data_IF_059637091873
#
_entry.id   IF_059637091873
#
_cell.length_a   1.000
_cell.length_b   1.000
_cell.length_c   1.000
_cell.angle_alpha   90.00
_cell.angle_beta   90.00
_cell.angle_gamma   90.00
#
_symmetry.space_group_name_H-M   'P 1'
#
loop_
_entity.id
_entity.type
_entity.pdbx_description
1 polymer ?
#
# COMPACT_ATOMS: atom_id res chain seq x y z
N UNK A 1 -8.00 1.37 -33.18
CA UNK A 1 -8.42 -0.10 -33.19
C UNK A 1 -7.95 -0.55 -31.57
N UNK A 2 -8.69 -0.64 -30.45
CA UNK A 2 -10.25 -1.48 -30.93
C UNK A 2 -9.90 -2.73 -29.68
N UNK A 3 -10.29 -1.97 -28.88
CA UNK A 3 -10.52 -2.68 -27.52
C UNK A 3 -11.99 -3.04 -26.68
N UNK A 4 -13.19 -3.69 -27.12
CA UNK A 4 -14.12 -3.36 -26.41
C UNK A 4 -14.10 -4.10 -25.20
N UNK A 5 -13.80 -3.93 -24.14
CA UNK A 5 -14.16 -3.88 -22.95
C UNK A 5 -15.42 -4.24 -22.61
N UNK A 6 -15.99 -5.21 -22.19
CA UNK A 6 -17.76 -5.65 -22.08
C UNK A 6 -18.06 -4.68 -21.07
N UNK A 7 -18.74 -3.34 -21.26
CA UNK A 7 -19.05 -2.97 -20.45
C UNK A 7 -20.53 -3.37 -19.77
N UNK A 8 -20.96 -3.17 -18.58
CA UNK A 8 -22.41 -3.89 -18.38
C UNK A 8 -23.50 -2.21 -17.69
N UNK A 9 -24.18 -2.17 -17.93
CA UNK A 9 -25.31 -1.02 -17.40
C UNK A 9 -25.85 -1.25 -15.77
N UNK A 10 -25.43 -0.71 -14.92
CA UNK A 10 -26.02 -1.47 -13.87
C UNK A 10 -26.09 0.55 -12.69
N UNK A 11 -26.44 0.22 -11.45
CA UNK A 11 -26.47 1.27 -10.72
C UNK A 11 -25.54 2.35 -10.04
N UNK A 12 -24.83 2.91 -10.85
CA UNK A 12 -23.48 3.50 -10.23
C UNK A 12 -24.17 5.21 -10.02
N UNK A 13 -23.49 6.22 -9.60
CA UNK A 13 -23.53 7.55 -9.88
C UNK A 13 -23.05 8.17 -11.02
N UNK A 14 -22.13 7.05 -11.49
CA UNK A 14 -21.70 8.35 -12.82
C UNK A 14 -22.42 8.09 -14.23
N UNK A 15 -23.06 9.24 -14.73
CA UNK A 15 -23.80 9.28 -16.32
C UNK A 15 -22.82 8.85 -17.27
N UNK A 16 -23.45 7.32 -17.65
CA UNK A 16 -23.07 6.95 -18.90
C UNK A 16 -23.83 7.20 -20.64
N UNK A 17 -24.90 6.98 -20.32
CA UNK A 17 -25.96 7.18 -21.36
C UNK A 17 -27.27 7.35 -20.94
N UNK A 18 -28.30 7.84 -22.04
CA UNK A 18 -29.80 7.73 -21.97
C UNK A 18 -30.05 6.81 -22.83
N UNK A 19 -30.97 5.98 -22.10
CA UNK A 19 -31.70 4.89 -23.41
C UNK A 19 -33.18 5.03 -22.60
N UNK A 20 -34.17 4.59 -23.82
CA UNK A 20 -35.87 4.32 -23.58
C UNK A 20 -35.99 3.31 -22.88
N UNK A 21 -36.90 3.87 -21.79
CA UNK A 21 -37.07 3.14 -20.63
C UNK A 21 -37.91 1.64 -21.29
N UNK A 22 -37.97 0.66 -20.48
CA UNK A 22 -38.56 -0.31 -20.62
C UNK A 22 -39.59 -0.79 -19.47
N UNK A 23 -40.10 -1.77 -19.73
CA UNK A 23 -41.28 -2.29 -18.92
C UNK A 23 -40.47 -3.31 -17.61
N UNK A 24 -39.64 -2.89 -17.57
CA UNK A 24 -38.92 -3.43 -16.05
C UNK A 24 -37.92 -2.26 -14.83
N UNK A 25 -37.66 -0.93 -15.75
CA UNK A 25 -37.16 -0.07 -15.07
C UNK A 25 -37.67 0.73 -13.76
N UNK A 26 -37.25 0.88 -13.02
CA UNK A 26 -37.57 1.36 -11.97
C UNK A 26 -38.30 2.86 -12.14
N UNK A 27 -39.31 3.80 -11.89
CA UNK A 27 -39.49 5.22 -12.02
C UNK A 27 -38.43 5.93 -11.66
N UNK A 28 -38.17 5.70 -10.03
CA UNK A 28 -36.67 6.69 -9.77
C UNK A 28 -35.64 6.59 -10.53
N UNK A 29 -35.36 5.90 -11.61
CA UNK A 29 -34.39 6.17 -12.37
C UNK A 29 -34.51 7.04 -13.92
N UNK A 30 -36.03 7.08 -13.72
CA UNK A 30 -36.55 7.74 -15.12
C UNK A 30 -35.80 9.21 -15.16
N UNK A 31 -35.06 10.23 -16.13
CA UNK A 31 -35.07 11.38 -16.34
C UNK A 31 -35.97 12.07 -16.80
N UNK A 32 -37.37 12.97 -16.20
CA UNK A 32 -38.76 13.20 -16.73
C UNK A 32 -38.27 14.56 -17.01
N UNK A 33 -36.85 14.98 -16.96
CA UNK A 33 -36.85 16.59 -17.77
C UNK A 33 -36.33 16.35 -19.02
N UNK A 34 -36.02 15.24 -19.58
CA UNK A 34 -35.18 14.76 -20.88
C UNK A 34 -36.57 13.96 -21.40
N UNK A 35 -37.19 13.71 -20.68
CA UNK A 35 -38.62 12.63 -21.38
C UNK A 35 -39.76 13.64 -21.16
N UNK A 36 -39.81 14.97 -20.92
CA UNK A 36 -40.67 15.55 -20.80
C UNK A 36 -40.18 16.52 -22.10
N UNK A 37 -39.77 16.05 -23.35
CA UNK A 37 -39.03 16.77 -24.23
C UNK A 37 -38.87 15.73 -25.68
N UNK A 38 -39.57 14.49 -25.56
CA UNK A 38 -39.43 13.87 -26.28
C UNK A 38 -40.57 12.73 -26.24
N UNK A 39 -41.44 12.09 -27.08
CA UNK A 39 -42.72 11.09 -27.33
C UNK A 39 -42.25 9.70 -26.47
N UNK A 40 -41.09 9.43 -26.08
CA UNK A 40 -40.33 8.29 -25.31
C UNK A 40 -39.75 8.48 -23.85
N UNK A 41 -39.94 7.44 -23.07
CA UNK A 41 -39.40 7.59 -21.60
C UNK A 41 -38.24 7.37 -21.72
N UNK A 42 -37.16 8.16 -20.89
CA UNK A 42 -35.59 7.96 -21.20
C UNK A 42 -35.19 7.83 -19.77
N UNK A 43 -34.23 6.81 -19.18
CA UNK A 43 -33.94 5.99 -18.32
C UNK A 43 -32.11 5.98 -18.14
N UNK A 44 -32.18 6.84 -17.28
CA UNK A 44 -30.02 7.46 -16.77
C UNK A 44 -29.53 6.26 -16.37
N UNK A 45 -28.56 5.37 -17.34
CA UNK A 45 -28.14 4.48 -17.18
C UNK A 45 -27.02 5.23 -16.55
N UNK A 46 -26.73 4.22 -15.41
CA UNK A 46 -25.34 4.34 -14.58
C UNK A 46 -24.10 3.71 -15.17
N UNK A 47 -22.81 3.81 -15.16
CA UNK A 47 -22.13 2.92 -14.71
C UNK A 47 -21.87 2.30 -14.36
N UNK A 48 -21.58 0.27 -13.73
CA UNK A 48 -21.58 -0.33 -12.95
C UNK A 48 -19.84 -0.57 -12.62
N UNK A 49 -19.35 0.80 -11.91
CA UNK A 49 -18.37 0.71 -11.20
C UNK A 49 -18.37 0.06 -9.93
N UNK A 50 -18.15 -1.30 -9.37
CA UNK A 50 -18.06 -2.30 -8.93
C UNK A 50 -17.06 -0.82 -7.63
N UNK A 51 -16.71 -0.18 -6.25
CA UNK A 51 -16.00 0.01 -5.71
C UNK A 51 -15.04 -0.57 -5.66
N UNK A 52 -13.82 -0.81 -5.92
CA UNK A 52 -12.64 -1.93 -5.71
C UNK A 52 -12.53 -1.69 -3.92
N UNK A 53 -12.29 -2.24 -3.20
CA UNK A 53 -11.17 -2.32 -1.96
C UNK A 53 -10.25 -2.73 -1.90
N UNK A 54 -9.59 -1.75 -1.47
CA UNK A 54 -8.34 -1.25 -0.94
C UNK A 54 -7.88 -1.59 0.54
N UNK A 55 -7.31 -3.35 0.44
CA UNK A 55 -6.58 -3.17 2.34
C UNK A 55 -5.25 -2.46 2.25
N UNK A 56 -4.89 -1.98 3.41
CA UNK A 56 -3.47 -1.53 3.65
C UNK A 56 -2.86 -2.27 4.56
N UNK A 57 -2.16 -3.08 4.48
CA UNK A 57 -1.18 -2.98 5.65
C UNK A 57 0.68 -2.28 5.94
N UNK A 58 0.06 -1.57 6.76
CA UNK A 58 1.07 -0.98 7.57
C UNK A 58 2.18 -1.24 8.65
N UNK A 59 2.99 -1.27 8.81
CA UNK A 59 4.08 -2.46 9.73
C UNK A 59 4.49 -1.22 10.64
N UNK A 60 4.16 -2.15 11.88
CA UNK A 60 4.54 -1.50 13.32
C UNK A 60 4.78 -1.81 13.80
N UNK A 61 6.13 -2.80 13.55
CA UNK A 61 6.85 -3.28 13.98
C UNK A 61 8.22 -2.39 14.51
N UNK A 62 9.11 -2.53 15.81
CA UNK A 62 9.87 -1.97 16.38
C UNK A 62 11.06 -1.43 15.08
N UNK A 63 11.60 -2.00 14.16
CA UNK A 63 12.45 -1.95 13.53
C UNK A 63 12.02 -0.20 12.23
N UNK A 64 10.42 -0.29 11.87
CA UNK A 64 9.58 0.63 11.37
C UNK A 64 10.01 2.31 12.62
N UNK A 65 10.74 1.89 13.49
CA UNK A 65 11.01 3.16 14.52
C UNK A 65 12.03 3.30 14.60
N UNK A 66 12.96 3.02 13.78
CA UNK A 66 14.39 3.58 13.03
C UNK A 66 14.58 4.78 12.52
N UNK A 67 15.11 5.62 12.95
CA UNK A 67 15.48 6.84 12.09
C UNK A 67 17.16 7.22 12.58
N UNK A 68 18.16 7.07 11.55
CA UNK A 68 19.47 7.67 11.66
C UNK A 68 19.90 8.91 11.48
N UNK A 69 18.57 9.93 11.56
CA UNK A 69 18.84 11.35 11.58
C UNK A 69 19.01 11.68 12.95
N UNK A 70 19.99 12.85 12.91
CA UNK A 70 19.96 13.75 14.86
C UNK A 70 18.65 13.92 14.99
N UNK A 71 18.37 14.60 15.80
CA UNK A 71 16.97 15.24 16.75
C UNK A 71 17.34 16.63 16.30
N UNK A 72 16.32 17.20 16.26
CA UNK A 72 16.12 19.12 16.35
C UNK A 72 16.41 19.08 14.36
N UNK A 73 17.07 19.99 14.31
CA UNK A 73 17.31 20.99 12.86
C UNK A 73 18.00 20.26 11.80
N UNK A 74 17.48 18.90 11.81
CA UNK A 74 17.80 18.17 10.39
C UNK A 74 17.45 16.58 11.04
N UNK A 75 16.27 16.51 11.61
CA UNK A 75 14.90 15.14 12.13
C UNK A 75 14.69 14.75 10.40
N UNK A 76 14.80 13.81 10.57
CA UNK A 76 14.08 12.52 9.67
C UNK A 76 12.88 12.08 9.93
N UNK A 77 11.42 11.59 9.70
CA UNK A 77 10.79 10.96 9.75
C UNK A 77 11.24 9.47 9.77
N UNK A 78 10.82 8.42 10.78
CA UNK A 78 11.03 7.32 11.52
C UNK A 78 10.73 6.73 9.80
N UNK A 79 10.73 5.42 9.63
CA UNK A 79 10.13 4.42 8.50
C UNK A 79 8.82 4.46 8.97
N UNK A 80 8.36 4.48 9.93
CA UNK A 80 7.22 3.85 10.34
C UNK A 80 6.08 5.24 10.13
N UNK A 81 6.87 6.46 10.55
CA UNK A 81 5.92 7.88 10.62
C UNK A 81 5.89 8.04 8.85
N UNK A 82 6.46 7.52 8.13
CA UNK A 82 6.48 7.54 6.36
C UNK A 82 5.93 6.77 5.81
N UNK A 83 5.38 5.34 6.45
CA UNK A 83 4.43 4.55 6.15
C UNK A 83 3.00 4.97 6.24
N UNK A 84 2.75 5.72 7.78
CA UNK A 84 1.46 5.88 7.74
C UNK A 84 1.18 7.43 6.91
N UNK A 85 2.12 8.04 6.80
CA UNK A 85 1.61 9.00 5.92
C UNK A 85 1.47 8.69 4.85
N UNK A 86 2.37 8.00 3.73
CA UNK A 86 1.35 7.64 2.77
C UNK A 86 0.49 6.84 2.53
N UNK A 87 0.30 5.88 3.42
CA UNK A 87 -0.77 5.00 3.72
C UNK A 87 -2.10 6.31 3.72
N UNK A 88 -2.31 6.89 4.77
CA UNK A 88 -3.16 7.78 4.91
C UNK A 88 -3.48 8.57 3.63
N UNK A 89 -2.17 9.22 2.68
CA UNK A 89 -2.46 10.28 1.46
C UNK A 89 -3.15 8.90 0.49
N UNK A 90 -2.79 7.71 0.01
CA UNK A 90 -3.21 7.07 -0.44
C UNK A 90 -4.93 6.69 -0.29
N UNK A 91 -5.28 6.27 1.26
CA UNK A 91 -6.95 6.11 1.41
C UNK A 91 -7.49 7.67 1.15
N UNK A 92 -6.94 8.96 1.30
CA UNK A 92 -7.56 10.01 0.94
C UNK A 92 -7.42 9.42 -0.86
N UNK A 93 -6.96 9.04 -1.54
CA UNK A 93 -7.07 9.29 -3.04
C UNK A 93 -7.81 8.26 -3.33
N UNK A 94 -7.99 7.06 -2.52
CA UNK A 94 -9.00 6.18 -2.62
C UNK A 94 -10.27 6.22 -2.66
N UNK A 95 -10.54 7.16 -1.38
CA UNK A 95 -11.92 7.43 -1.15
C UNK A 95 -12.51 8.63 -1.78
N UNK A 96 -11.68 9.50 -2.73
CA UNK A 96 -11.81 10.69 -3.65
C UNK A 96 -11.91 9.89 -4.90
N UNK A 97 -11.16 8.61 -5.31
CA UNK A 97 -11.71 7.95 -6.39
C UNK A 97 -13.10 6.49 -6.41
N UNK A 98 -13.70 6.98 -4.93
CA UNK A 98 -15.09 6.51 -4.45
C UNK A 98 -14.58 4.34 -4.39
N UNK A 99 -13.30 4.54 -4.10
CA UNK A 99 -13.02 3.18 -3.55
C UNK A 99 -13.00 3.12 -2.52
N UNK A 100 -13.45 1.85 -1.89
CA UNK A 100 -13.31 1.58 -0.19
C UNK A 100 -12.20 1.16 0.16
N UNK A 101 -11.68 1.93 1.15
CA UNK A 101 -10.31 1.16 1.70
C UNK A 101 -10.17 1.20 3.05
N UNK A 102 -9.60 0.45 4.10
CA UNK A 102 -9.47 -0.39 4.92
C UNK A 102 -7.84 -0.67 5.50
N UNK A 103 -7.90 -0.98 6.85
CA UNK A 103 -6.51 -1.66 6.99
C UNK A 103 -6.59 -3.36 7.17
N UNK A 104 -5.63 -4.25 6.79
CA UNK A 104 -5.79 -5.45 7.13
C UNK A 104 -6.31 -6.14 8.69
N UNK A 105 -6.62 -6.80 8.79
CA UNK A 105 -7.37 -7.42 10.17
C UNK A 105 -8.40 -7.05 10.45
N UNK A 106 -9.13 -7.08 11.52
CA UNK A 106 -10.64 -7.13 11.97
C UNK A 106 -10.67 -5.39 12.25
N UNK A 107 -9.65 -4.49 12.87
CA UNK A 107 -9.77 -2.91 13.38
C UNK A 107 -10.27 -2.27 12.01
N UNK A 108 -10.31 -2.16 11.09
CA UNK A 108 -10.42 -1.15 9.80
C UNK A 108 -11.06 -2.10 8.70
N UNK A 109 -12.13 -2.85 8.58
CA UNK A 109 -12.08 -3.69 7.40
C UNK A 109 -12.78 -2.42 6.23
N UNK A 110 -12.45 -2.46 5.00
CA UNK A 110 -12.31 -1.53 3.61
C UNK A 110 -14.16 -1.26 3.76
N UNK A 111 -13.99 0.27 3.91
CA UNK A 111 -15.59 1.36 4.05
C UNK A 111 -15.28 2.32 3.27
N UNK A 112 -16.10 3.19 2.37
CA UNK A 112 -16.12 4.56 1.81
C UNK A 112 -16.18 5.32 2.82
N UNK A 113 -15.78 6.50 2.10
CA UNK A 113 -16.18 7.95 2.49
C UNK A 113 -15.28 8.34 3.52
N UNK A 114 -15.72 9.56 4.58
CA UNK A 114 -14.65 10.29 5.03
C UNK A 114 -14.55 9.71 6.61
N UNK A 115 -15.44 9.25 7.22
CA UNK A 115 -15.90 8.85 8.66
C UNK A 115 -14.61 7.76 8.62
N UNK A 116 -14.71 6.67 7.19
CA UNK A 116 -13.23 6.28 7.29
C UNK A 116 -12.13 6.65 7.34
N UNK A 117 -11.69 7.78 6.18
CA UNK A 117 -10.37 8.00 6.53
C UNK A 117 -10.24 8.80 8.21
N UNK A 118 -10.81 9.41 8.70
CA UNK A 118 -11.08 9.42 10.31
C UNK A 118 -10.32 8.22 11.33
N UNK A 119 -11.37 7.08 11.31
CA UNK A 119 -10.93 5.90 11.56
C UNK A 119 -9.62 5.51 11.43
N UNK A 120 -8.72 5.44 10.42
CA UNK A 120 -7.99 5.16 9.75
C UNK A 120 -6.77 6.26 10.25
N UNK A 121 -6.62 6.84 10.12
CA UNK A 121 -6.27 8.51 11.08
C UNK A 121 -5.79 8.10 12.51
N UNK A 122 -6.66 7.94 12.99
CA UNK A 122 -7.10 7.59 14.80
C UNK A 122 -5.73 6.14 14.48
N UNK A 123 -5.95 5.16 14.13
CA UNK A 123 -5.29 4.00 14.22
C UNK A 123 -4.14 4.03 14.03
N UNK A 124 -3.83 4.89 12.80
CA UNK A 124 -2.70 5.09 12.15
C UNK A 124 -1.59 5.83 12.99
N UNK A 125 -2.44 6.89 13.79
CA UNK A 125 -1.85 7.79 14.65
C UNK A 125 -1.32 7.46 15.79
N UNK A 126 -1.84 5.88 16.22
CA UNK A 126 -1.39 5.24 17.95
C UNK A 126 0.25 4.74 17.40
N UNK A 127 1.62 5.09 17.75
CA UNK A 127 2.62 4.50 17.49
C UNK A 127 2.99 4.12 18.88
N UNK A 128 2.20 4.19 19.80
CA UNK A 128 2.31 3.63 21.12
C UNK A 128 2.47 2.03 21.63
N UNK A 129 1.87 1.25 20.70
CA UNK A 129 2.09 -0.33 20.47
C UNK A 129 3.38 -0.99 20.63
N UNK A 130 3.41 -1.67 21.53
CA UNK A 130 4.84 -2.75 21.41
C UNK A 130 4.51 -3.63 20.58
N UNK A 131 4.75 -3.66 19.18
CA UNK A 131 5.35 -5.35 18.62
C UNK A 131 6.42 -5.61 18.54
N UNK A 132 6.75 -6.92 17.78
CA UNK A 132 7.50 -7.75 17.12
C UNK A 132 8.37 -7.09 17.17
N UNK A 133 10.07 -6.94 16.87
CA UNK A 133 11.29 -6.36 16.13
C UNK A 133 10.87 -5.98 14.81
N UNK A 134 10.39 -7.29 13.99
CA UNK A 134 10.06 -6.96 12.57
C UNK A 134 8.64 -7.50 12.42
N UNK A 135 7.94 -7.07 11.44
CA UNK A 135 6.82 -7.18 10.96
C UNK A 135 6.17 -8.33 10.15
N UNK A 136 5.22 -9.01 10.41
CA UNK A 136 4.82 -10.33 9.46
C UNK A 136 3.30 -9.91 8.59
N UNK A 137 3.28 -9.46 7.55
CA UNK A 137 2.21 -9.35 6.81
C UNK A 137 0.85 -10.04 7.66
N UNK A 138 -0.11 -9.21 7.67
CA UNK A 138 -1.26 -9.52 7.97
C UNK A 138 -2.52 -9.77 6.66
N UNK A 139 -2.66 -10.88 6.51
CA UNK A 139 -3.77 -11.16 5.34
C UNK A 139 -5.01 -11.23 5.34
N UNK A 140 -5.57 -10.74 6.77
CA UNK A 140 -6.83 -11.00 7.22
C UNK A 140 -8.04 -9.99 6.93
N UNK A 141 -8.88 -10.08 6.35
CA UNK A 141 -10.02 -8.61 6.25
C UNK A 141 -9.80 -8.66 4.82
N UNK A 142 -8.73 -9.30 3.92
CA UNK A 142 -8.58 -8.23 2.61
C UNK A 142 -9.33 -9.28 1.58
N UNK A 143 -10.34 -8.63 0.14
CA UNK A 143 -11.38 -9.69 0.21
C UNK A 143 -10.28 -10.65 -0.98
N UNK A 144 -11.34 -11.43 -1.58
CA UNK A 144 -10.93 -11.97 -2.99
C UNK A 144 -10.85 -11.25 -4.39
N UNK A 145 -10.23 -11.38 -5.21
CA UNK A 145 -9.82 -9.93 -6.12
C UNK A 145 -10.06 -8.54 -5.37
N UNK A 146 -9.74 -8.65 -4.40
CA UNK A 146 -9.55 -7.24 -4.00
C UNK A 146 -8.02 -6.53 -4.39
N UNK A 147 -7.53 -5.04 -3.97
CA UNK A 147 -6.46 -4.76 -4.10
C UNK A 147 -5.78 -4.45 -2.61
N UNK A 148 -4.67 -4.92 -2.34
CA UNK A 148 -3.77 -4.58 -1.58
C UNK A 148 -2.29 -3.64 -1.49
N UNK A 149 -2.10 -3.26 -0.25
CA UNK A 149 -0.37 -2.47 -0.38
C UNK A 149 0.03 -2.70 1.11
N UNK A 150 1.55 -3.15 0.77
CA UNK A 150 2.28 -3.37 2.23
C UNK A 150 3.26 -2.55 2.15
N UNK A 151 3.37 -1.81 3.18
CA UNK A 151 4.42 -0.53 3.54
C UNK A 151 4.83 -1.25 4.65
N UNK A 152 6.33 -1.74 4.75
CA UNK A 152 7.63 -2.15 5.72
C UNK A 152 9.08 -1.91 5.36
N UNK A 153 10.03 -2.52 5.78
CA UNK A 153 10.93 -2.39 5.67
C UNK A 153 11.48 -3.70 5.28
N UNK A 154 10.32 -4.80 5.21
CA UNK A 154 10.29 -6.58 4.73
C UNK A 154 11.90 -6.69 5.14
N UNK A 155 12.38 -6.56 6.60
CA UNK A 155 13.61 -7.45 7.31
C UNK A 155 13.04 -8.35 7.89
N UNK A 156 11.86 -8.07 8.02
CA UNK A 156 10.77 -9.92 9.34
C UNK A 156 11.32 -11.16 8.08
N UNK A 157 10.67 -12.17 8.63
CA UNK A 157 10.71 -13.51 8.01
C UNK A 157 10.55 -13.59 6.61
N UNK A 158 11.05 -14.24 5.77
CA UNK A 158 10.96 -14.07 4.34
C UNK A 158 9.83 -15.09 3.68
N UNK A 159 9.93 -15.52 4.49
CA UNK A 159 8.89 -17.30 4.31
C UNK A 159 8.29 -17.07 4.93
N UNK A 160 7.25 -15.99 5.61
CA UNK A 160 6.49 -15.61 6.08
C UNK A 160 5.98 -14.69 5.40
N UNK A 161 6.72 -13.68 4.46
CA UNK A 161 6.51 -12.98 3.58
C UNK A 161 5.94 -13.56 2.35
N UNK A 162 6.67 -14.58 1.97
CA UNK A 162 6.10 -15.43 0.92
C UNK A 162 4.62 -16.35 0.97
N UNK A 163 4.53 -16.55 2.27
CA UNK A 163 3.42 -17.53 2.63
C UNK A 163 1.86 -16.44 2.56
N UNK A 164 2.01 -15.15 2.76
CA UNK A 164 1.35 -14.11 3.21
C UNK A 164 0.59 -14.17 1.32
N UNK A 165 2.06 -13.47 1.03
CA UNK A 165 1.67 -13.20 -0.93
C UNK A 165 1.34 -14.72 -1.64
N UNK A 166 2.01 -15.97 -1.32
CA UNK A 166 1.24 -17.26 -2.19
C UNK A 166 -0.50 -16.80 -1.67
N UNK A 167 -0.87 -16.52 -0.41
CA UNK A 167 -2.70 -16.53 0.21
C UNK A 167 -3.04 -15.26 -0.48
N UNK A 168 -2.65 -14.51 -0.82
CA UNK A 168 -3.04 -13.26 -1.91
C UNK A 168 -3.40 -13.70 -2.86
N UNK A 169 -2.15 -14.40 -3.97
CA UNK A 169 -2.13 -14.80 -5.13
C UNK A 169 -3.07 -15.70 -5.65
N UNK A 170 -3.34 -16.76 -4.70
CA UNK A 170 -4.52 -17.76 -4.80
C UNK A 170 -5.74 -17.22 -4.82
N UNK A 171 -5.94 -16.66 -3.96
CA UNK A 171 -7.52 -15.25 -3.76
C UNK A 171 -7.45 -14.25 -5.04
N UNK A 172 -6.41 -14.19 -6.02
CA UNK A 172 -6.72 -13.32 -6.90
C UNK A 172 -5.80 -11.69 -6.57
N UNK A 173 -5.97 -11.64 -5.77
CA UNK A 173 -5.33 -10.10 -4.84
C UNK A 173 -4.20 -9.97 -5.35
N UNK A 174 -4.43 -8.74 -6.25
CA UNK A 174 -3.00 -7.92 -6.62
C UNK A 174 -2.87 -6.44 -5.70
N UNK A 175 -1.69 -6.44 -5.78
CA UNK A 175 -1.07 -5.58 -4.63
C UNK A 175 -0.01 -4.51 -5.33
N UNK A 176 0.88 -4.19 -3.97
CA UNK A 176 1.88 -3.44 -4.42
C UNK A 176 2.78 -3.62 -3.06
N UNK A 177 4.00 -3.69 -2.79
CA UNK A 177 4.80 -3.55 -1.79
C UNK A 177 5.98 -2.54 -1.95
N UNK A 178 5.92 -1.56 -0.86
CA UNK A 178 6.40 -0.66 -0.74
C UNK A 178 7.75 -0.67 0.12
N UNK A 179 8.94 -0.95 -0.25
CA UNK A 179 9.87 -1.03 1.27
C UNK A 179 10.44 0.25 1.56
N UNK A 180 10.76 0.69 3.01
CA UNK A 180 10.51 1.68 3.14
C UNK A 180 11.98 1.75 4.02
N UNK A 181 12.90 2.97 3.66
CA UNK A 181 14.46 2.52 4.36
C UNK A 181 15.10 3.92 5.04
N UNK A 182 15.59 3.65 6.06
CA UNK A 182 16.37 5.42 6.54
C UNK A 182 17.71 4.89 5.57
N UNK A 183 18.05 6.25 5.04
CA UNK A 183 19.17 6.09 4.17
C UNK A 183 20.57 5.49 5.44
N UNK A 184 20.52 5.61 6.41
CA UNK A 184 21.61 4.61 7.67
C UNK A 184 21.62 3.22 7.55
N UNK A 185 20.44 2.80 7.01
CA UNK A 185 20.32 1.19 6.71
C UNK A 185 21.21 0.85 5.46
N UNK A 186 20.89 1.51 4.62
CA UNK A 186 21.60 1.21 3.10
C UNK A 186 23.40 1.63 3.22
N UNK A 187 23.19 3.19 3.55
CA UNK A 187 24.64 3.29 3.63
C UNK A 187 25.29 3.06 4.54
N UNK A 188 25.36 2.35 6.21
CA UNK A 188 25.65 1.79 7.10
C UNK A 188 26.58 1.97 7.41
N UNK A 189 26.73 3.86 8.36
CA UNK A 189 27.65 4.67 8.13
C UNK A 189 28.52 4.08 9.95
N UNK A 190 27.98 3.52 10.40
CA UNK A 190 28.54 3.15 11.56
C UNK A 190 30.19 2.08 11.24
N UNK A 191 31.05 2.51 11.71
CA UNK A 191 32.37 2.61 11.84
C UNK A 191 32.15 0.76 13.09
N UNK A 192 33.15 0.27 12.61
CA UNK A 192 33.05 -0.95 13.84
C UNK A 192 32.59 -1.31 14.97
N UNK A 193 33.20 -0.36 15.24
CA UNK A 193 32.96 0.42 17.13
C UNK A 193 31.23 -0.02 17.12
N UNK A 194 30.58 0.93 16.90
CA UNK A 194 28.93 0.39 16.95
C UNK A 194 28.35 -0.83 16.76
N UNK A 195 28.72 -1.50 16.32
CA UNK A 195 28.50 -3.03 16.14
C UNK A 195 28.95 -3.95 17.05
N UNK A 196 30.25 -3.75 17.45
CA UNK A 196 30.57 -4.62 19.09
C UNK A 196 29.48 -4.39 20.01
N UNK A 197 29.51 -3.10 20.06
CA UNK A 197 29.02 -2.74 21.59
C UNK A 197 27.03 -3.10 21.17
N UNK A 198 26.83 -3.79 20.13
CA UNK A 198 25.36 -4.54 19.97
C UNK A 198 25.75 -5.62 20.19
N UNK A 199 26.89 -6.66 19.94
CA UNK A 199 26.43 -8.16 19.82
C UNK A 199 28.08 -8.63 20.60
N UNK A 200 28.88 -8.23 21.24
CA UNK A 200 29.69 -9.12 22.03
C UNK A 200 30.70 -7.98 22.33
N UNK A 201 30.50 -7.36 24.22
CA UNK A 201 32.08 -6.13 24.13
C UNK A 201 33.52 -7.11 24.01
N UNK A 202 34.10 -6.28 23.21
CA UNK A 202 35.50 -7.28 23.01
C UNK A 202 36.15 -6.48 21.62
N UNK A 203 37.10 -5.86 21.86
CA UNK A 203 38.16 -5.01 21.29
C UNK A 203 38.93 -5.54 19.78
N UNK A 204 38.60 -4.24 19.21
CA UNK A 204 39.62 -3.36 19.07
C UNK A 204 41.07 -3.57 17.63
N UNK A 205 39.99 -4.06 16.53
CA UNK A 205 41.01 -4.38 15.42
C UNK A 205 40.12 -3.88 13.88
N UNK A 206 39.13 -3.34 13.64
CA UNK A 206 38.42 -2.90 12.72
C UNK A 206 38.30 -1.80 12.01
N UNK A 207 39.03 -1.73 11.33
CA UNK A 207 39.34 -1.03 9.66
C UNK A 207 39.08 -1.55 8.23
N UNK A 208 39.77 -2.50 8.19
CA UNK A 208 39.65 -3.70 7.19
C UNK A 208 38.58 -4.49 7.19
N UNK A 209 38.15 -4.71 8.42
CA UNK A 209 37.17 -5.52 8.86
C UNK A 209 35.84 -4.59 8.68
N UNK A 210 36.07 -3.77 8.92
CA UNK A 210 34.42 -2.44 8.77
C UNK A 210 34.32 -2.33 6.75
N UNK A 211 34.98 -2.08 6.34
CA UNK A 211 35.07 -2.31 5.03
C UNK A 211 34.75 -3.25 3.92
N UNK A 212 34.77 -4.84 4.20
CA UNK A 212 34.59 -6.31 4.68
C UNK A 212 33.11 -6.17 4.65
N UNK A 213 32.57 -5.70 5.88
CA UNK A 213 31.35 -6.07 6.63
C UNK A 213 30.48 -4.95 6.26
N UNK A 214 30.79 -3.43 5.79
CA UNK A 214 29.96 -2.85 4.98
C UNK A 214 29.48 -3.51 3.39
N UNK A 215 30.59 -4.24 2.96
CA UNK A 215 30.18 -4.51 1.42
C UNK A 215 29.23 -6.19 1.74
N UNK A 216 29.37 -6.79 2.75
CA UNK A 216 29.19 -7.75 2.62
C UNK A 216 27.35 -7.12 3.47
N UNK A 217 26.82 -6.76 4.21
CA UNK A 217 25.65 -6.49 4.32
C UNK A 217 25.26 -5.51 3.59
N UNK A 218 25.39 -5.05 2.19
CA UNK A 218 25.12 -4.26 1.19
C UNK A 218 24.38 -5.20 0.15
N UNK A 219 25.49 -6.26 0.54
CA UNK A 219 24.93 -7.80 -0.77
C UNK A 219 23.74 -8.16 -0.46
N UNK A 220 24.03 -8.63 0.90
CA UNK A 220 22.98 -9.32 2.04
C UNK A 220 21.55 -8.51 1.56
N UNK A 221 21.53 -7.02 1.83
CA UNK A 221 20.27 -6.45 1.45
C UNK A 221 19.61 -6.19 -0.16
N UNK A 222 20.83 -5.91 -1.10
CA UNK A 222 20.65 -6.81 -2.49
C UNK A 222 19.95 -7.82 -2.79
N UNK A 223 20.22 -8.79 -2.58
CA UNK A 223 20.09 -10.16 -2.97
C UNK A 223 18.74 -10.17 -2.00
N UNK A 224 18.37 -9.81 -0.34
CA UNK A 224 16.95 -9.43 -0.35
C UNK A 224 15.84 -8.70 -0.78
N UNK A 225 16.49 -7.90 -1.82
CA UNK A 225 15.43 -6.70 -2.39
C UNK A 225 15.34 -7.51 -4.05
N UNK A 226 16.05 -8.39 -4.45
CA UNK A 226 16.10 -9.02 -5.57
C UNK A 226 14.78 -10.40 -5.24
N UNK A 227 14.89 -11.38 -4.12
CA UNK A 227 14.31 -12.31 -3.54
C UNK A 227 12.79 -11.29 -3.37
N UNK A 228 12.72 -10.21 -2.97
CA UNK A 228 11.24 -9.57 -2.44
C UNK A 228 10.39 -8.85 -3.96
N UNK A 229 11.70 -8.76 -5.09
CA UNK A 229 10.62 -8.08 -6.24
C UNK A 229 10.45 -9.38 -6.71
N UNK A 230 11.17 -10.61 -6.75
CA UNK A 230 10.73 -12.12 -7.40
C UNK A 230 9.62 -12.12 -7.11
N UNK A 231 9.33 -12.24 -5.60
CA UNK A 231 8.04 -12.88 -5.23
C UNK A 231 7.20 -12.03 -5.62
N UNK A 232 7.33 -10.27 -5.15
CA UNK A 232 6.19 -10.00 -5.55
C UNK A 232 5.63 -9.92 -7.50
N UNK A 233 6.44 -9.90 -8.35
CA UNK A 233 6.27 -10.27 -9.07
C UNK A 233 5.63 -11.74 -9.89
N UNK A 234 5.70 -12.75 -9.05
CA UNK A 234 5.39 -14.42 -9.46
C UNK A 234 4.08 -14.25 -8.42
N UNK A 235 3.50 -13.29 -7.52
CA UNK A 235 1.91 -12.78 -6.82
C UNK A 235 1.42 -11.98 -8.00
N UNK A 236 1.82 -11.61 -8.79
CA UNK A 236 1.23 -10.71 -9.92
C UNK A 236 1.19 -9.20 -9.07
N UNK A 237 2.10 -8.66 -8.25
CA UNK A 237 1.98 -7.52 -6.80
C UNK A 237 3.73 -6.97 -7.92
N UNK A 238 3.41 -5.32 -7.63
CA UNK A 238 4.50 -4.86 -8.09
C UNK A 238 5.63 -3.86 -6.66
N UNK A 239 6.52 -4.01 -7.05
CA UNK A 239 7.47 -3.72 -5.94
C UNK A 239 8.62 -2.86 -6.20
N UNK A 240 8.74 -1.89 -5.11
CA UNK A 240 9.54 -0.63 -5.22
C UNK A 240 10.21 -0.40 -3.70
N UNK A 241 11.04 0.65 -3.70
CA UNK A 241 11.92 0.91 -2.51
C UNK A 241 11.98 2.03 -2.56
N UNK A 242 11.27 3.21 -1.05
CA UNK A 242 11.35 4.10 -0.67
C UNK A 242 12.28 4.71 0.52
N UNK A 243 12.99 5.83 -0.03
CA UNK A 243 14.29 6.40 1.55
C UNK A 243 13.61 7.27 2.12
N UNK A 244 13.05 7.40 3.47
CA UNK A 244 13.29 8.07 4.11
C UNK A 244 13.46 9.98 4.03
N UNK A 245 14.45 10.10 3.05
CA UNK A 245 15.19 11.40 3.08
C UNK A 245 15.03 11.79 1.56
N UNK A 246 14.24 10.72 0.78
CA UNK A 246 13.46 11.10 -0.80
C UNK A 246 12.10 11.60 -0.13
N UNK A 247 11.80 12.39 -1.30
CA UNK A 247 10.26 13.33 -0.74
C UNK A 247 9.44 12.73 -0.61
N UNK A 248 8.11 12.26 -0.12
CA UNK A 248 6.89 11.24 -0.23
C UNK A 248 6.44 11.35 -1.39
N UNK A 249 6.18 12.26 -1.70
CA UNK A 249 5.72 12.99 -3.09
C UNK A 249 5.63 11.60 -4.03
N UNK A 250 7.17 11.45 -4.66
CA UNK A 250 7.17 10.29 -5.13
C UNK A 250 7.45 8.99 -5.12
N UNK A 251 7.00 8.52 -3.96
CA UNK A 251 6.40 7.51 -3.52
C UNK A 251 5.20 7.38 -3.45
N UNK A 252 4.14 8.47 -3.39
CA UNK A 252 2.65 8.52 -3.46
C UNK A 252 2.37 8.48 -5.31
N UNK A 253 3.46 8.91 -5.79
CA UNK A 253 2.90 8.91 -7.10
C UNK A 253 3.06 7.68 -8.36
N UNK A 254 4.15 6.84 -7.76
CA UNK A 254 4.61 5.57 -7.83
C UNK A 254 3.63 4.86 -7.61
N UNK A 255 3.24 4.65 -6.16
CA UNK A 255 2.16 3.55 -5.50
C UNK A 255 0.87 3.72 -6.10
N UNK A 256 0.32 5.13 -6.65
CA UNK A 256 -0.93 5.06 -7.30
C UNK A 256 -0.76 5.12 -8.60
N UNK A 257 -0.21 4.92 -9.46
CA UNK A 257 0.36 4.72 -10.32
C UNK A 257 0.65 3.05 -10.76
N UNK A 258 1.31 2.14 -9.74
CA UNK A 258 1.16 1.05 -9.90
C UNK A 258 -0.30 0.37 -9.25
N UNK A 259 -1.12 0.76 -8.59
CA UNK A 259 -2.20 0.73 -8.47
C UNK A 259 -3.15 0.85 -9.71
N UNK A 260 -3.49 1.77 -10.30
CA UNK A 260 -3.71 1.78 -11.73
C UNK A 260 -3.52 0.46 -12.60
N UNK A 261 -2.28 0.23 -12.90
CA UNK A 261 -1.44 -0.36 -13.98
C UNK A 261 -2.54 -2.39 -13.43
N UNK A 262 -2.68 -2.43 -12.02
CA UNK A 262 -3.46 -3.67 -12.00
C UNK A 262 -5.24 -3.67 -12.06
N UNK A 263 -5.20 -2.66 -12.50
CA UNK A 263 -6.59 -2.54 -13.00
C UNK A 263 -7.02 -3.01 -14.19
N UNK A 264 -6.40 -3.26 -15.27
CA UNK A 264 -6.49 -3.52 -16.60
C UNK A 264 -5.91 -5.55 -16.85
#
# INVERSE_FOLDING_TARGET
MGGHGRRRAGPGEEFWQYRPAHSGDAARFVDWRRSARSDTQFVRDREWQLAQSLSLWVDGSASMRFTGAPSGRGARPTKGARARLLALALAVLAVRGGERVGLTGPLAPPRPGRAQLMTLATLLGDDTALGPDYGTPEVAGIAAQGRAVFLSDFFGDIEAIAAALGTLADRGVTGVMLQILDPAEEDFPFDGRTIFESMGGGLRHETREAADLRARYRARLAERRDRLARMAAEAGWQFSTHRTATAPEAALLWLHAALERGRG
#
